data_IF_745905658875
#
_entry.id   IF_745905658875
#
_cell.length_a   1.000
_cell.length_b   1.000
_cell.length_c   1.000
_cell.angle_alpha   90.00
_cell.angle_beta   90.00
_cell.angle_gamma   90.00
#
_symmetry.space_group_name_H-M   'P 1'
#
loop_
_entity.id
_entity.type
_entity.pdbx_description
1 polymer ?
#
# COMPACT_ATOMS: atom_id res chain seq x y z
N UNK A 1 -11.52 -13.53 -31.03
CA UNK A 1 -10.90 -13.04 -30.94
C UNK A 1 -10.44 -12.82 -29.49
N UNK A 2 -8.86 -13.11 -28.78
CA UNK A 2 -8.71 -14.23 -27.48
C UNK A 2 -8.76 -13.27 -26.44
N UNK A 3 -9.18 -11.49 -26.77
CA UNK A 3 -9.28 -10.57 -25.85
C UNK A 3 -11.22 -10.74 -25.53
N UNK A 4 -11.77 -11.51 -26.64
CA UNK A 4 -13.47 -11.62 -26.23
C UNK A 4 -13.60 -12.92 -24.91
N UNK A 5 -12.61 -13.65 -25.22
CA UNK A 5 -12.94 -14.58 -24.41
C UNK A 5 -11.73 -14.23 -23.17
N UNK A 6 -11.03 -13.80 -22.90
CA UNK A 6 -9.95 -13.77 -21.97
C UNK A 6 -11.08 -12.38 -20.62
N UNK A 7 -10.85 -12.19 -19.54
CA UNK A 7 -11.58 -11.16 -18.71
C UNK A 7 -10.74 -10.22 -18.48
N UNK A 8 -9.55 -9.88 -19.29
CA UNK A 8 -9.03 -9.00 -19.55
C UNK A 8 -8.87 -7.53 -19.99
N UNK A 9 -8.94 -6.59 -19.36
CA UNK A 9 -9.50 -5.35 -20.02
C UNK A 9 -7.98 -4.90 -20.92
N UNK A 10 -8.75 -4.45 -22.25
CA UNK A 10 -7.66 -4.25 -23.36
C UNK A 10 -6.41 -2.71 -22.71
N UNK A 11 -6.70 -1.88 -21.76
CA UNK A 11 -6.69 -1.18 -21.58
C UNK A 11 -5.50 -1.57 -20.57
N UNK A 12 -5.56 -2.77 -19.57
CA UNK A 12 -4.43 -3.56 -19.14
C UNK A 12 -3.52 -4.47 -19.82
N UNK A 13 -4.60 -5.11 -20.75
CA UNK A 13 -3.04 -5.50 -21.52
C UNK A 13 -2.25 -4.32 -22.62
N UNK A 14 -3.11 -3.51 -22.95
CA UNK A 14 -2.10 -2.64 -23.76
C UNK A 14 -1.04 -1.75 -22.23
N UNK A 15 -1.06 -1.60 -21.87
CA UNK A 15 -0.69 -1.13 -20.38
C UNK A 15 0.78 -2.15 -20.27
N UNK A 16 0.63 -3.54 -20.16
CA UNK A 16 1.00 -4.00 -19.65
C UNK A 16 2.57 -4.93 -20.76
N UNK A 17 1.54 -4.51 -21.96
CA UNK A 17 2.58 -4.18 -23.26
C UNK A 17 3.62 -3.25 -23.47
N UNK A 18 2.86 -2.18 -23.21
CA UNK A 18 3.87 -1.07 -23.30
C UNK A 18 4.80 -0.74 -22.16
N UNK A 19 4.67 -1.60 -20.74
CA UNK A 19 5.63 -1.67 -19.57
C UNK A 19 6.55 -2.56 -19.91
N UNK A 20 6.24 -3.66 -20.28
CA UNK A 20 7.21 -4.74 -20.59
C UNK A 20 8.45 -3.94 -22.37
N UNK A 21 7.80 -3.61 -23.04
CA UNK A 21 8.58 -3.30 -24.20
C UNK A 21 9.17 -1.98 -24.25
N UNK A 22 9.03 -1.04 -22.72
CA UNK A 22 10.02 0.13 -23.15
C UNK A 22 10.42 -0.39 -21.80
N UNK A 23 10.58 -1.50 -20.79
CA UNK A 23 11.57 -2.00 -20.15
C UNK A 23 13.12 -2.80 -20.80
N UNK A 24 12.61 -3.72 -21.91
CA UNK A 24 13.32 -4.78 -21.92
C UNK A 24 13.67 -4.48 -23.44
N UNK A 25 13.09 -3.36 -24.14
CA UNK A 25 14.17 -3.33 -25.72
C UNK A 25 14.58 -1.31 -25.39
N UNK A 26 15.95 -1.57 -25.14
CA UNK A 26 16.48 -0.12 -24.96
C UNK A 26 16.44 0.78 -26.15
N UNK A 27 16.46 2.32 -25.37
CA UNK A 27 15.68 3.59 -26.38
C UNK A 27 13.92 3.12 -26.84
N UNK A 28 13.40 2.71 -26.15
CA UNK A 28 11.97 2.14 -26.60
C UNK A 28 11.75 3.96 -24.99
N UNK A 29 10.61 4.42 -25.49
CA UNK A 29 10.39 5.34 -24.63
C UNK A 29 8.35 5.38 -24.74
N UNK A 30 8.29 4.84 -25.80
CA UNK A 30 6.43 4.41 -25.85
C UNK A 30 5.97 3.55 -27.52
N UNK A 31 4.75 3.59 -26.85
CA UNK A 31 5.12 2.20 -27.79
C UNK A 31 3.26 2.39 -29.03
N UNK A 32 3.43 2.17 -30.12
CA UNK A 32 2.21 2.41 -31.23
C UNK A 32 1.39 0.63 -30.88
N UNK A 33 -0.04 0.84 -29.89
CA UNK A 33 -0.35 -0.04 -30.06
C UNK A 33 -1.54 -0.17 -31.22
N UNK A 34 -1.68 -1.06 -32.16
CA UNK A 34 -2.56 -1.12 -33.07
C UNK A 34 -3.63 -2.26 -33.20
N UNK A 35 -5.09 -1.97 -33.69
CA UNK A 35 -5.98 -3.43 -33.58
C UNK A 35 -6.43 -3.24 -35.17
N UNK A 36 -5.71 -4.04 -35.79
CA UNK A 36 -5.78 -4.07 -37.27
C UNK A 36 -4.62 -2.80 -37.91
N UNK A 37 -5.03 -1.56 -38.32
CA UNK A 37 -4.59 -1.01 -39.23
C UNK A 37 -4.42 0.60 -38.15
N UNK A 38 -5.63 0.27 -37.23
CA UNK A 38 -5.65 1.58 -36.65
C UNK A 38 -5.18 1.54 -35.27
N UNK A 39 -4.16 3.02 -34.95
CA UNK A 39 -3.71 3.03 -33.85
C UNK A 39 -4.63 3.36 -32.30
N UNK A 40 -4.88 2.99 -31.93
CA UNK A 40 -5.44 2.96 -30.14
C UNK A 40 -5.16 4.53 -29.73
N UNK A 41 -5.88 5.66 -29.73
CA UNK A 41 -5.94 6.80 -29.10
C UNK A 41 -6.69 6.78 -27.59
N UNK A 42 -7.36 5.91 -26.99
CA UNK A 42 -7.70 6.07 -25.99
C UNK A 42 -8.01 4.98 -25.21
N UNK A 43 -7.62 4.97 -24.25
CA UNK A 43 -7.39 3.57 -23.67
C UNK A 43 -8.29 3.78 -21.87
N UNK A 44 -9.59 2.90 -21.92
CA UNK A 44 -10.58 3.39 -20.74
C UNK A 44 -10.43 1.85 -20.09
N UNK A 45 -10.66 2.25 -18.75
CA UNK A 45 -11.25 1.59 -17.90
C UNK A 45 -12.73 1.21 -17.11
N UNK A 46 -13.15 0.71 -16.74
CA UNK A 46 -14.30 1.01 -15.46
C UNK A 46 -14.07 2.04 -14.31
N UNK A 47 -12.90 1.63 -13.71
CA UNK A 47 -11.95 2.43 -12.76
C UNK A 47 -11.40 3.67 -13.20
N UNK A 48 -10.53 4.25 -13.96
CA UNK A 48 -10.07 4.94 -14.74
C UNK A 48 -10.33 5.47 -15.58
N UNK A 49 -9.88 7.00 -15.52
CA UNK A 49 -10.12 7.75 -17.09
C UNK A 49 -9.58 7.81 -18.20
N UNK A 50 -9.69 7.70 -18.87
CA UNK A 50 -8.98 7.63 -20.42
C UNK A 50 -7.33 8.70 -20.43
N UNK A 51 -7.22 7.44 -20.63
CA UNK A 51 -5.79 8.01 -21.51
C UNK A 51 -5.65 7.84 -22.93
N UNK A 52 -5.19 9.83 -23.23
CA UNK A 52 -5.45 10.22 -24.50
C UNK A 52 -3.99 9.71 -25.10
N UNK A 53 -3.88 8.93 -25.76
CA UNK A 53 -2.70 8.37 -26.53
C UNK A 53 -2.55 9.06 -27.80
N UNK A 54 -1.32 10.35 -27.86
CA UNK A 54 -1.40 11.40 -28.38
C UNK A 54 -0.83 10.81 -29.84
N UNK A 55 -1.25 10.59 -30.99
CA UNK A 55 -0.68 10.05 -32.40
C UNK A 55 -0.60 8.78 -32.19
N UNK A 56 -0.84 7.88 -31.54
CA UNK A 56 -1.13 6.74 -30.92
C UNK A 56 -0.09 5.61 -29.92
N UNK A 57 0.40 6.88 -29.22
CA UNK A 57 2.07 6.47 -28.98
C UNK A 57 1.48 6.25 -27.65
N UNK A 58 1.48 5.25 -26.58
CA UNK A 58 1.62 5.33 -25.13
C UNK A 58 2.37 5.14 -24.60
N UNK A 59 3.19 5.99 -23.76
CA UNK A 59 4.40 6.02 -23.00
C UNK A 59 3.88 5.16 -21.42
N UNK A 60 5.41 5.03 -20.92
CA UNK A 60 5.51 3.74 -19.71
C UNK A 60 4.86 4.83 -18.54
N UNK A 61 5.09 6.03 -18.38
CA UNK A 61 4.06 7.08 -17.62
C UNK A 61 2.70 6.87 -18.10
N UNK A 62 2.04 6.77 -19.15
CA UNK A 62 0.90 6.22 -19.17
C UNK A 62 -0.06 5.87 -18.50
N UNK A 63 0.55 4.63 -18.70
CA UNK A 63 0.15 3.16 -17.99
C UNK A 63 0.47 2.92 -16.68
N UNK A 64 1.46 3.55 -16.26
CA UNK A 64 1.39 3.31 -14.48
C UNK A 64 0.19 3.37 -13.59
N UNK A 65 -0.74 4.49 -14.17
CA UNK A 65 -1.80 3.72 -13.11
C UNK A 65 -2.77 2.98 -13.68
N UNK A 66 -2.44 2.06 -14.26
CA UNK A 66 -3.16 1.11 -14.73
C UNK A 66 -1.91 -0.71 -14.32
N UNK A 67 -1.17 -0.27 -13.81
CA UNK A 67 -0.60 -1.55 -13.45
C UNK A 67 -0.56 -1.20 -11.70
N UNK A 68 -0.92 -0.07 -11.14
CA UNK A 68 -1.02 0.38 -9.83
C UNK A 68 -2.19 0.39 -9.20
N UNK A 69 -2.55 -0.32 -7.73
CA UNK A 69 -3.35 -0.50 -7.12
C UNK A 69 -3.38 0.41 -6.05
N UNK A 70 -4.87 1.43 -5.01
CA UNK A 70 -4.10 2.05 -4.16
C UNK A 70 -4.41 1.49 -2.95
N UNK A 71 -3.86 1.60 -1.85
CA UNK A 71 -4.01 0.76 -0.41
C UNK A 71 -4.24 2.19 0.51
N UNK A 72 -4.78 2.01 1.23
CA UNK A 72 -5.18 2.85 2.47
C UNK A 72 -4.03 2.66 3.62
N UNK A 73 -3.28 3.67 3.94
CA UNK A 73 -2.25 3.92 4.89
C UNK A 73 -2.93 4.74 6.17
N UNK A 74 -2.54 4.57 7.67
CA UNK A 74 -2.82 5.74 8.36
C UNK A 74 -1.20 6.12 9.01
N UNK A 75 -1.33 7.56 8.84
CA UNK A 75 -0.58 8.31 9.51
C UNK A 75 -1.02 8.86 10.40
N UNK A 76 -0.27 10.01 10.53
CA UNK A 76 -0.25 10.69 11.74
C UNK A 76 -0.95 12.10 11.35
N UNK A 77 -1.85 12.75 12.30
CA UNK A 77 -1.61 14.40 12.28
C UNK A 77 -2.54 14.89 13.51
N UNK A 78 -1.90 16.08 14.48
CA UNK A 78 -2.29 16.26 15.31
C UNK A 78 -2.55 15.15 16.27
N UNK A 79 -1.82 13.91 16.63
CA UNK A 79 -2.08 13.23 17.56
C UNK A 79 -3.25 11.84 17.32
N UNK A 80 -3.74 12.61 16.23
CA UNK A 80 -4.91 11.29 15.74
C UNK A 80 -4.44 11.00 14.32
N UNK A 81 -4.60 9.38 13.47
CA UNK A 81 -4.81 8.97 12.93
C UNK A 81 -5.04 9.19 11.51
N UNK A 82 -4.59 9.34 9.99
CA UNK A 82 -5.39 10.01 9.29
C UNK A 82 -5.40 8.93 8.06
N UNK A 83 -5.95 8.85 7.11
CA UNK A 83 -5.70 8.08 5.86
C UNK A 83 -5.67 8.44 5.09
N UNK A 84 -4.78 7.77 4.34
CA UNK A 84 -3.86 8.07 3.05
C UNK A 84 -3.68 6.91 1.88
N UNK A 85 -3.84 7.36 0.52
CA UNK A 85 -3.57 6.56 -0.66
C UNK A 85 -2.14 6.29 -0.28
N UNK A 86 -1.52 5.13 -0.97
CA UNK A 86 -0.57 4.67 -1.38
C UNK A 86 -0.61 4.17 -2.44
N UNK A 87 -0.13 4.04 -4.01
CA UNK A 87 -0.29 3.54 -5.09
C UNK A 87 1.23 2.43 -4.65
N UNK A 88 0.38 1.36 -4.84
CA UNK A 88 1.26 0.14 -5.06
C UNK A 88 1.35 -0.67 -6.15
N UNK A 89 2.00 -1.83 -6.68
CA UNK A 89 2.25 -2.65 -7.81
C UNK A 89 0.66 -3.55 -7.61
N UNK A 90 -0.46 -3.11 -8.63
CA UNK A 90 -1.66 -4.06 -8.55
C UNK A 90 -1.43 -5.43 -8.19
N UNK A 91 -0.44 -6.05 -8.75
CA UNK A 91 -0.51 -7.64 -8.43
C UNK A 91 -0.07 -7.61 -6.71
N UNK A 92 0.65 -6.55 -6.11
CA UNK A 92 1.05 -6.92 -4.62
C UNK A 92 -0.04 -6.21 -3.53
N UNK A 93 -1.16 -5.57 -4.28
CA UNK A 93 -2.05 -4.86 -3.45
C UNK A 93 -2.33 -5.51 -2.50
N UNK A 94 -3.14 -7.09 -2.54
CA UNK A 94 -3.57 -7.85 -1.62
C UNK A 94 -2.19 -8.51 -0.81
N UNK A 95 -0.90 -8.44 -1.02
CA UNK A 95 -0.21 -8.31 -0.35
C UNK A 95 -0.04 -7.63 1.15
N UNK A 96 0.06 -8.69 2.34
CA UNK A 96 -0.12 -7.68 3.50
C UNK A 96 1.50 -6.71 3.79
N UNK A 97 2.54 -7.47 3.43
CA UNK A 97 3.82 -7.08 3.56
C UNK A 97 4.09 -5.89 2.73
N UNK A 98 3.50 -5.53 1.09
CA UNK A 98 3.68 -4.41 0.44
C UNK A 98 2.97 -3.59 1.12
N UNK A 99 1.05 -3.82 1.65
CA UNK A 99 0.69 -2.95 2.45
C UNK A 99 1.51 -2.45 3.50
N UNK A 100 1.99 -3.13 4.72
CA UNK A 100 3.64 -2.22 5.27
C UNK A 100 4.63 -2.15 4.73
N UNK A 101 5.05 -2.30 3.77
CA UNK A 101 5.88 -1.80 2.91
C UNK A 101 5.38 0.09 3.02
N UNK A 102 4.47 0.14 2.06
CA UNK A 102 3.93 1.25 1.89
C UNK A 102 3.42 2.53 3.19
N UNK A 103 3.29 1.56 4.08
CA UNK A 103 2.88 2.70 5.48
C UNK A 103 4.49 2.83 5.60
N UNK A 104 6.02 2.60 5.76
CA UNK A 104 7.10 2.77 5.93
C UNK A 104 7.58 3.34 5.31
N UNK A 105 7.12 3.79 3.78
CA UNK A 105 7.32 4.72 3.44
C UNK A 105 7.22 6.18 3.53
N UNK A 106 5.95 6.11 4.24
CA UNK A 106 6.05 7.55 5.06
C UNK A 106 5.12 8.56 4.49
N UNK A 107 4.70 9.81 5.00
CA UNK A 107 3.97 10.83 4.22
C UNK A 107 4.97 11.55 3.15
N UNK A 108 4.38 11.56 1.85
CA UNK A 108 4.97 12.55 1.11
C UNK A 108 5.05 13.92 1.45
N UNK A 109 5.25 14.65 0.53
CA UNK A 109 5.93 16.00 0.59
C UNK A 109 4.65 16.79 1.28
N UNK A 110 3.71 16.77 0.03
CA UNK A 110 2.61 17.97 -0.11
C UNK A 110 1.45 17.07 1.31
N UNK A 111 1.99 16.02 1.60
CA UNK A 111 0.86 15.55 2.96
C UNK A 111 2.01 16.26 4.20
N UNK A 112 3.14 16.03 4.34
CA UNK A 112 3.92 16.78 5.41
C UNK A 112 3.40 18.25 5.63
N UNK A 113 3.48 19.29 4.55
CA UNK A 113 2.88 20.75 4.15
C UNK A 113 1.53 20.48 4.74
N UNK A 114 0.78 19.57 4.84
CA UNK A 114 -0.67 19.58 5.56
C UNK A 114 -0.34 19.18 7.03
N UNK A 115 1.03 18.75 7.40
CA UNK A 115 0.97 18.58 9.14
C UNK A 115 1.07 17.45 9.25
N UNK A 116 1.01 15.97 8.13
CA UNK A 116 0.86 14.49 8.57
C UNK A 116 2.28 14.38 8.65
N UNK A 117 2.56 13.22 9.74
CA UNK A 117 3.71 12.79 9.85
C UNK A 117 3.70 11.09 10.31
N UNK A 118 4.78 10.98 9.74
CA UNK A 118 5.05 9.42 10.13
C UNK A 118 5.03 8.57 11.32
N UNK A 119 4.24 7.86 11.41
CA UNK A 119 4.03 6.38 12.44
C UNK A 119 4.66 5.78 12.90
N UNK A 120 5.26 5.05 11.52
CA UNK A 120 6.55 4.52 12.16
C UNK A 120 8.09 5.15 12.26
N UNK A 121 8.79 4.65 12.84
CA UNK A 121 10.44 5.36 12.69
C UNK A 121 11.32 4.88 11.48
N UNK A 122 11.44 6.05 11.04
CA UNK A 122 12.43 6.46 9.69
C UNK A 122 13.15 5.02 9.60
N UNK A 123 14.05 4.28 10.89
CA UNK A 123 15.25 3.31 10.88
C UNK A 123 14.37 1.90 10.73
N UNK A 124 12.85 1.70 11.14
CA UNK A 124 12.24 0.40 10.68
C UNK A 124 12.83 -0.17 9.02
N UNK A 125 12.91 -1.17 8.74
CA UNK A 125 13.35 -1.60 6.84
C UNK A 125 12.06 -2.55 7.10
N UNK A 126 11.80 -2.70 5.55
CA UNK A 126 11.17 -4.17 5.11
C UNK A 126 11.59 -5.71 5.69
N UNK A 127 12.77 -5.64 6.15
CA UNK A 127 13.63 -7.07 6.75
C UNK A 127 12.95 -7.07 8.29
N UNK A 128 12.79 -6.06 9.01
CA UNK A 128 12.06 -5.88 10.22
C UNK A 128 10.73 -6.65 10.45
N UNK A 129 10.19 -6.91 9.29
CA UNK A 129 8.72 -7.60 8.71
C UNK A 129 9.50 -9.30 8.54
N UNK A 130 9.10 -9.65 10.04
CA UNK A 130 10.11 -11.41 9.69
C UNK A 130 8.21 -12.08 9.35
N UNK A 131 7.23 -12.16 9.51
CA UNK A 131 6.34 -12.63 8.43
C UNK A 131 4.97 -12.00 8.81
N UNK A 132 3.91 -12.25 7.90
CA UNK A 132 2.81 -11.91 8.09
C UNK A 132 1.68 -13.09 7.72
N UNK A 133 0.59 -13.28 8.32
CA UNK A 133 0.06 -14.37 8.07
C UNK A 133 -1.81 -14.24 8.56
N UNK A 134 -2.12 -14.83 7.63
CA UNK A 134 -4.09 -14.85 7.93
C UNK A 134 -4.52 -16.06 8.97
N UNK A 135 -4.98 -16.14 10.01
CA UNK A 135 -5.33 -17.13 10.74
C UNK A 135 -7.02 -16.88 11.07
N UNK A 136 -8.04 -17.50 9.99
CA UNK A 136 -9.29 -17.29 10.40
C UNK A 136 -9.69 -15.81 9.86
N UNK A 137 -10.08 -15.18 11.39
CA UNK A 137 -9.99 -13.53 11.00
C UNK A 137 -9.95 -12.20 11.67
N UNK A 138 -7.80 -12.92 11.73
CA UNK A 138 -6.98 -12.70 12.78
C UNK A 138 -5.62 -12.52 11.65
N UNK A 139 -5.57 -11.33 11.85
CA UNK A 139 -3.85 -11.74 10.97
C UNK A 139 -2.91 -11.46 12.22
N UNK A 140 -1.61 -12.56 11.58
CA UNK A 140 -0.42 -12.52 12.64
C UNK A 140 0.53 -11.63 11.89
N UNK A 141 0.99 -10.63 12.75
CA UNK A 141 2.15 -10.03 12.47
C UNK A 141 3.07 -10.14 13.53
N UNK A 142 4.37 -10.92 12.77
CA UNK A 142 5.45 -11.12 13.16
C UNK A 142 7.12 -10.02 13.08
N UNK A 143 7.41 -9.58 14.00
CA UNK A 143 8.10 -8.33 13.73
C UNK A 143 9.41 -8.85 14.30
N UNK A 144 10.55 -8.03 14.03
CA UNK A 144 12.09 -8.03 14.53
C UNK A 144 12.36 -7.87 16.12
N UNK A 145 13.26 -7.90 16.74
CA UNK A 145 13.47 -7.17 18.08
C UNK A 145 13.98 -5.83 17.47
N UNK A 146 14.62 -5.78 16.27
CA UNK A 146 15.36 -4.06 16.33
C UNK A 146 13.67 -3.17 16.34
N UNK A 147 12.84 -3.62 15.23
CA UNK A 147 11.51 -3.11 15.25
C UNK A 147 11.11 -2.70 17.13
N UNK A 148 10.98 -3.64 17.67
CA UNK A 148 10.51 -3.76 19.34
C UNK A 148 11.31 -2.91 19.74
N UNK A 149 12.43 -2.32 19.76
CA UNK A 149 13.43 -1.59 20.09
C UNK A 149 12.99 -0.32 19.55
N UNK A 150 12.77 -0.18 18.48
CA UNK A 150 12.75 1.24 17.73
C UNK A 150 11.35 2.04 18.60
N UNK A 151 10.10 0.75 18.73
CA UNK A 151 8.94 1.14 19.20
C UNK A 151 9.12 1.97 20.99
N UNK A 152 10.22 1.05 21.82
CA UNK A 152 10.48 1.41 22.79
C UNK A 152 11.34 2.95 22.74
N UNK A 153 12.05 3.12 22.39
CA UNK A 153 12.81 4.77 21.59
C UNK A 153 12.05 5.89 21.14
N UNK A 154 10.86 5.58 20.46
CA UNK A 154 9.72 6.26 20.79
C UNK A 154 9.09 6.73 21.43
N UNK A 155 9.11 5.68 22.93
CA UNK A 155 8.36 5.92 23.80
C UNK A 155 6.73 6.21 23.99
N UNK A 156 6.34 6.38 25.31
CA UNK A 156 4.29 5.85 25.44
C UNK A 156 3.88 6.61 24.66
N UNK A 157 3.90 8.01 24.29
CA UNK A 157 2.88 8.56 23.41
C UNK A 157 3.06 8.41 22.09
N UNK A 158 4.16 7.96 21.49
CA UNK A 158 3.93 7.37 19.82
C UNK A 158 3.38 5.52 20.05
N UNK A 159 3.48 5.26 20.66
CA UNK A 159 3.24 3.49 20.87
C UNK A 159 2.08 3.26 20.02
N UNK A 160 0.82 4.26 20.87
CA UNK A 160 -0.24 3.56 20.33
C UNK A 160 -0.79 3.89 19.20
N UNK A 161 -0.09 5.29 18.49
CA UNK A 161 0.12 5.69 16.86
C UNK A 161 0.44 4.43 16.32
N UNK A 162 1.83 4.11 16.82
CA UNK A 162 2.33 3.40 15.83
C UNK A 162 1.87 1.84 15.74
N UNK A 163 1.56 1.52 17.08
CA UNK A 163 0.62 0.03 16.81
C UNK A 163 -0.93 0.27 16.23
N UNK A 164 -1.29 0.92 16.20
CA UNK A 164 -3.13 1.37 15.85
C UNK A 164 -2.80 1.95 13.86
N UNK A 165 -1.47 2.96 13.73
CA UNK A 165 -1.26 2.34 12.24
C UNK A 165 -0.75 1.45 11.51
N UNK A 166 -1.05 0.25 11.98
CA UNK A 166 -0.55 -1.16 11.25
C UNK A 166 -1.69 -1.62 11.69
N UNK A 167 -2.37 -2.07 12.58
CA UNK A 167 -3.70 -2.17 12.68
C UNK A 167 -4.38 -1.51 11.39
N UNK A 168 -4.48 -0.66 11.86
CA UNK A 168 -6.04 0.38 10.79
C UNK A 168 -5.52 -0.02 9.60
N UNK A 169 -3.95 -0.37 9.01
CA UNK A 169 -3.85 -0.51 7.61
C UNK A 169 -4.18 -1.92 7.54
N UNK A 170 -3.76 -2.69 8.01
CA UNK A 170 -4.03 -3.78 7.49
C UNK A 170 -5.37 -4.28 7.78
N UNK A 171 -6.24 -4.05 8.87
CA UNK A 171 -7.33 -4.47 8.71
C UNK A 171 -8.51 -3.70 7.86
N UNK A 172 -8.15 -2.63 7.17
CA UNK A 172 -9.01 -1.41 6.14
C UNK A 172 -8.37 -2.19 4.82
N UNK A 173 -7.34 -2.93 4.37
CA UNK A 173 -7.49 -3.11 2.95
C UNK A 173 -7.47 -4.67 2.55
N UNK A 174 -7.64 -5.07 4.33
CA UNK A 174 -8.17 -6.98 4.18
C UNK A 174 -9.26 -7.04 4.41
N UNK A 175 -9.81 -6.59 5.16
CA UNK A 175 -11.23 -6.70 5.20
C UNK A 175 -11.67 -7.31 7.34
N UNK A 176 -9.93 -8.31 7.41
CA UNK A 176 -9.93 -8.62 8.63
C UNK A 176 -10.23 -7.28 9.70
N UNK A 177 -10.57 -8.03 10.68
CA UNK A 177 -10.58 -7.13 11.95
C UNK A 177 -10.26 -7.20 12.75
N UNK A 178 -9.30 -8.22 13.15
CA UNK A 178 -8.12 -8.31 13.94
C UNK A 178 -6.95 -8.58 13.57
N UNK A 179 -5.98 -8.24 15.04
CA UNK A 179 -4.13 -8.21 14.39
C UNK A 179 -3.42 -8.96 16.04
N UNK A 180 -3.08 -9.64 15.70
CA UNK A 180 -2.27 -9.84 16.71
C UNK A 180 -0.39 -10.30 16.38
N UNK A 181 0.29 -9.50 17.20
CA UNK A 181 1.33 -9.11 17.42
C UNK A 181 2.58 -10.12 17.72
N UNK A 182 3.77 -10.64 17.14
CA UNK A 182 4.39 -11.27 17.83
C UNK A 182 6.18 -10.27 17.57
N UNK A 183 6.62 -10.70 18.26
CA UNK A 183 8.07 -10.16 17.92
C UNK A 183 8.90 -11.42 18.30
N UNK A 184 10.05 -11.80 17.18
CA UNK A 184 10.74 -12.76 16.99
C UNK A 184 9.56 -13.97 17.17
N UNK A 185 8.55 -14.18 16.83
CA UNK A 185 7.79 -15.44 17.53
C UNK A 185 7.21 -15.56 18.31
N UNK A 186 7.43 -14.20 19.25
CA UNK A 186 7.09 -14.32 21.20
C UNK A 186 6.05 -13.37 20.71
N UNK A 187 4.88 -13.90 21.60
CA UNK A 187 3.82 -12.76 22.15
C UNK A 187 5.05 -11.82 23.44
N UNK A 188 4.97 -10.78 23.31
CA UNK A 188 5.32 -9.93 24.72
C UNK A 188 4.04 -8.60 25.42
N UNK A 189 4.09 -8.61 26.50
CA UNK A 189 3.06 -8.46 27.40
C UNK A 189 3.18 -6.75 27.38
N UNK A 190 4.44 -5.85 26.76
CA UNK A 190 4.53 -4.69 26.86
C UNK A 190 5.21 -4.00 25.99
N UNK A 191 5.83 -3.44 25.49
CA UNK A 191 6.89 -2.63 24.93
C UNK A 191 7.47 -1.81 24.71
N UNK A 192 6.83 -0.22 25.25
CA UNK A 192 6.98 1.07 25.43
C UNK A 192 6.19 1.22 26.89
N UNK A 193 5.09 0.46 27.17
CA UNK A 193 4.43 0.20 28.54
C UNK A 193 3.12 1.22 28.54
N UNK A 194 2.39 1.69 27.13
CA UNK A 194 0.99 2.18 27.30
C UNK A 194 -0.12 1.24 26.56
N UNK A 195 0.35 0.35 25.90
CA UNK A 195 -0.71 -0.92 25.64
C UNK A 195 -0.23 -1.98 25.96
N UNK A 196 -0.88 -2.91 26.32
CA UNK A 196 -0.94 -4.61 26.11
C UNK A 196 -0.98 -5.37 24.98
N UNK A 197 0.19 -6.00 24.55
CA UNK A 197 0.95 -6.21 23.27
C UNK A 197 0.40 -7.82 22.94
N UNK A 198 0.21 -8.31 24.21
CA UNK A 198 -0.33 -10.00 24.27
C UNK A 198 -1.88 -10.10 23.78
N UNK A 199 -2.54 -9.02 23.61
CA UNK A 199 -3.99 -9.14 23.05
C UNK A 199 -3.95 -8.98 21.58
N UNK A 200 -5.18 -8.74 21.45
CA UNK A 200 -5.88 -8.82 20.03
C UNK A 200 -6.25 -7.37 19.79
N UNK A 201 -5.58 -6.87 18.69
CA UNK A 201 -6.06 -5.44 18.44
C UNK A 201 -7.14 -5.44 17.08
N UNK A 202 -8.34 -4.57 17.76
CA UNK A 202 -9.08 -4.18 16.38
C UNK A 202 -9.09 -2.96 15.38
N UNK A 203 -9.49 -3.19 14.36
CA UNK A 203 -9.65 -1.76 13.92
C UNK A 203 -10.19 -0.79 14.91
N UNK A 204 -9.56 0.21 14.99
CA UNK A 204 -9.94 1.50 15.95
C UNK A 204 -10.39 2.75 14.74
N UNK A 205 -11.45 2.77 14.53
CA UNK A 205 -12.08 4.09 13.74
C UNK A 205 -11.80 5.53 15.02
N UNK A 206 -11.81 5.41 16.52
CA UNK A 206 -12.05 6.45 17.37
C UNK A 206 -10.39 6.99 17.29
N UNK A 207 -9.42 6.63 16.94
CA UNK A 207 -7.90 6.87 17.03
C UNK A 207 -7.67 7.70 15.38
N UNK A 208 -8.77 7.21 14.43
CA UNK A 208 -8.86 7.91 12.79
C UNK A 208 -9.57 9.05 12.58
N UNK A 209 -9.13 9.94 11.91
CA UNK A 209 -10.11 11.35 11.26
C UNK A 209 -11.40 10.55 10.39
N UNK A 210 -12.58 10.93 10.90
CA UNK A 210 -13.13 10.55 9.88
C UNK A 210 -13.07 11.68 8.63
N UNK A 211 -13.00 10.66 7.60
CA UNK A 211 -12.52 11.15 6.64
C UNK A 211 -14.10 12.45 6.04
N UNK A 212 -13.32 13.67 5.68
CA UNK A 212 -14.17 14.24 5.09
C UNK A 212 -14.95 13.84 3.97
N UNK A 213 -16.59 13.26 3.84
CA UNK A 213 -16.89 12.53 2.65
C UNK A 213 -17.40 13.70 1.80
#
# INVERSE_FOLDING_TARGET
>A
TLLAQGKTDLACFAAAMTYTLTTFIPGTAAVCIRIGDKPITELKTARFNAITALGGLVSRTAVEPFLTSSVTVYFARNGILCECERPVARRSADSLRAQMCALMEGPDQTEQEEGIVATLPATVREDDILGIAVEGDTLLVNLSESFRAEIQEQGKDAETLICYSIVNTLCKNTGVKRVRFFFEGEQVETVAGTIYWGGEFLYNIGLAEKGLG
#
